data_IF_025859797392
#
_entry.id   IF_025859797392
#
_cell.length_a   1.000
_cell.length_b   1.000
_cell.length_c   1.000
_cell.angle_alpha   90.00
_cell.angle_beta   90.00
_cell.angle_gamma   90.00
#
_symmetry.space_group_name_H-M   'P 1'
#
loop_
_entity.id
_entity.type
_entity.pdbx_description
1 polymer ?
#
# COMPACT_ATOMS: atom_id res chain seq x y z
N UNK A 1 46.05 12.49 -5.69
CA UNK A 1 46.05 11.70 -4.28
C UNK A 1 44.55 11.83 -3.85
N UNK A 2 43.86 10.43 -3.52
CA UNK A 2 42.87 10.09 -3.20
C UNK A 2 42.57 10.54 -2.01
N UNK A 3 41.75 11.67 -1.29
CA UNK A 3 41.74 11.92 0.08
C UNK A 3 40.65 10.52 0.52
N UNK A 4 41.72 10.08 1.29
CA UNK A 4 40.62 8.91 2.23
C UNK A 4 40.46 9.85 3.35
N UNK A 5 39.15 10.07 3.26
CA UNK A 5 38.73 10.72 4.75
C UNK A 5 38.71 9.31 5.85
N UNK A 6 39.72 9.97 6.86
CA UNK A 6 39.37 9.05 8.22
C UNK A 6 38.20 8.61 8.13
N UNK A 7 37.61 7.04 8.46
CA UNK A 7 36.46 6.57 9.51
C UNK A 7 36.04 7.76 10.37
N UNK A 8 36.46 8.25 11.47
CA UNK A 8 36.35 8.73 12.41
C UNK A 8 36.00 10.40 12.01
N UNK A 9 36.09 11.13 11.01
CA UNK A 9 36.08 12.07 10.36
C UNK A 9 34.92 11.55 9.53
N UNK A 10 34.14 10.78 9.36
CA UNK A 10 32.47 10.60 8.36
C UNK A 10 31.99 10.24 9.79
N UNK A 11 32.07 9.42 10.66
CA UNK A 11 31.41 9.23 11.67
C UNK A 11 31.23 10.78 12.22
N UNK A 12 32.00 11.52 12.46
CA UNK A 12 31.88 12.73 13.18
C UNK A 12 31.02 13.72 12.12
N UNK A 13 31.19 13.83 10.89
CA UNK A 13 29.69 14.94 9.89
C UNK A 13 28.93 14.30 9.94
N UNK A 14 28.57 12.76 10.29
CA UNK A 14 27.05 12.19 10.01
C UNK A 14 26.63 12.93 11.37
N UNK A 15 27.43 12.55 12.55
CA UNK A 15 27.05 12.75 13.82
C UNK A 15 26.07 14.20 13.95
N UNK A 16 26.88 15.43 13.21
CA UNK A 16 26.97 17.20 13.50
C UNK A 16 25.73 16.46 12.12
N UNK A 17 25.55 16.20 11.51
CA UNK A 17 24.29 16.47 10.67
C UNK A 17 22.81 15.75 11.32
N UNK A 18 22.82 14.64 11.88
CA UNK A 18 22.17 13.79 13.12
C UNK A 18 21.50 14.91 14.02
N UNK A 19 22.51 15.89 14.83
CA UNK A 19 22.18 16.76 15.11
C UNK A 19 21.88 18.44 14.76
N UNK A 20 21.56 18.36 13.81
CA UNK A 20 21.45 19.91 13.18
C UNK A 20 19.54 19.33 13.00
N UNK A 21 19.39 18.05 13.33
CA UNK A 21 17.56 17.64 12.74
C UNK A 21 17.15 17.33 13.85
N UNK A 22 15.94 17.83 14.03
CA UNK A 22 15.56 18.33 15.24
C UNK A 22 14.95 16.79 15.68
N UNK A 23 15.28 15.96 17.03
CA UNK A 23 14.97 14.60 16.99
C UNK A 23 13.31 14.11 17.11
N UNK A 24 12.42 14.87 16.56
CA UNK A 24 11.31 14.79 16.42
C UNK A 24 11.25 14.12 14.67
N UNK A 25 12.04 14.75 14.08
CA UNK A 25 12.11 14.32 12.74
C UNK A 25 12.87 13.76 11.66
N UNK A 26 13.97 12.94 13.15
CA UNK A 26 15.12 12.23 12.85
C UNK A 26 14.95 11.22 11.68
N UNK A 27 13.70 10.58 12.21
CA UNK A 27 13.34 8.88 11.39
C UNK A 27 12.97 9.16 10.48
N UNK A 28 11.94 10.14 9.94
CA UNK A 28 11.72 11.01 8.50
C UNK A 28 12.46 11.25 7.39
N UNK A 29 13.53 12.30 8.26
CA UNK A 29 14.89 12.23 7.99
C UNK A 29 15.52 11.08 7.04
N UNK A 30 16.12 10.39 8.15
CA UNK A 30 16.62 9.41 7.44
C UNK A 30 16.02 8.43 6.62
N UNK A 31 14.53 8.05 6.88
CA UNK A 31 14.17 7.50 6.13
C UNK A 31 13.89 7.98 4.21
N UNK A 32 13.70 9.46 4.31
CA UNK A 32 13.65 9.95 3.16
C UNK A 32 15.01 9.99 2.57
N UNK A 33 16.16 9.41 3.04
CA UNK A 33 17.61 9.11 1.99
C UNK A 33 17.61 8.13 1.13
N UNK A 34 18.16 8.20 0.54
CA UNK A 34 18.86 6.68 -0.46
C UNK A 34 19.06 5.61 0.30
N UNK A 35 19.20 4.42 0.04
CA UNK A 35 19.63 3.63 0.63
C UNK A 35 21.04 3.77 1.02
N UNK A 36 22.00 4.15 0.24
CA UNK A 36 23.18 3.92 0.33
C UNK A 36 23.77 4.58 1.63
N UNK A 37 23.09 6.53 1.79
CA UNK A 37 23.07 7.09 2.55
C UNK A 37 22.59 6.68 3.69
N UNK A 38 21.57 5.99 3.63
CA UNK A 38 20.53 5.48 5.08
C UNK A 38 22.08 4.44 5.61
N UNK A 39 22.29 3.38 4.82
CA UNK A 39 23.71 2.51 5.32
C UNK A 39 24.73 3.44 6.25
N UNK A 40 25.14 4.52 5.44
CA UNK A 40 25.40 5.02 6.38
C UNK A 40 25.62 5.36 7.79
N UNK A 41 24.48 6.06 7.91
CA UNK A 41 24.01 6.74 8.91
C UNK A 41 23.92 4.96 10.21
N UNK A 42 23.52 3.94 9.25
CA UNK A 42 23.46 2.70 10.21
C UNK A 42 24.62 2.39 11.12
N UNK A 43 25.44 2.89 10.43
CA UNK A 43 27.28 2.48 10.79
C UNK A 43 27.07 3.19 12.54
N UNK A 44 26.69 4.56 12.42
CA UNK A 44 26.83 5.18 13.41
C UNK A 44 26.16 5.16 14.39
N UNK A 45 24.31 5.00 14.13
CA UNK A 45 23.19 4.66 15.51
C UNK A 45 23.23 3.26 15.98
N UNK A 46 22.92 3.40 16.96
CA UNK A 46 22.73 2.25 18.13
C UNK A 46 21.48 0.95 17.64
N UNK A 47 22.34 0.11 18.07
CA UNK A 47 21.11 -1.36 17.43
C UNK A 47 19.89 -0.47 17.88
N UNK A 48 18.94 0.02 18.82
CA UNK A 48 17.89 0.44 19.11
C UNK A 48 17.16 1.35 17.79
N UNK A 49 18.13 2.68 17.79
CA UNK A 49 18.10 3.22 16.80
C UNK A 49 17.71 3.44 15.41
N UNK A 50 18.73 2.31 14.53
CA UNK A 50 18.53 1.21 13.53
C UNK A 50 16.97 0.73 13.24
N UNK A 51 16.74 -0.34 14.62
CA UNK A 51 15.37 -1.20 14.81
C UNK A 51 14.42 0.38 14.29
N UNK A 52 14.51 1.48 15.62
CA UNK A 52 12.85 1.86 14.97
C UNK A 52 12.89 2.70 13.72
N UNK A 53 14.35 3.02 12.95
CA UNK A 53 14.42 3.57 11.72
C UNK A 53 13.76 2.23 10.67
N UNK A 54 14.25 1.32 10.72
CA UNK A 54 13.59 -0.19 10.18
C UNK A 54 11.67 0.13 10.30
N UNK A 55 11.71 -0.25 11.40
CA UNK A 55 10.14 -0.52 11.62
C UNK A 55 9.34 1.31 11.33
N UNK A 56 10.00 2.57 11.24
CA UNK A 56 9.61 3.64 10.41
C UNK A 56 9.34 3.34 9.18
N UNK A 57 10.42 2.79 8.34
CA UNK A 57 10.55 2.82 7.30
C UNK A 57 9.43 2.01 6.70
N UNK A 58 9.35 0.91 7.38
CA UNK A 58 8.43 -0.28 7.24
C UNK A 58 6.67 0.20 6.90
N UNK A 59 6.47 0.94 8.23
CA UNK A 59 5.25 1.37 8.33
C UNK A 59 5.25 2.44 7.16
N UNK A 60 5.93 3.66 6.51
CA UNK A 60 5.84 4.50 5.55
C UNK A 60 5.95 3.62 4.44
N UNK A 61 5.97 2.49 4.14
CA UNK A 61 6.00 1.41 3.04
C UNK A 61 4.54 0.89 3.16
N UNK A 62 4.33 0.70 4.20
CA UNK A 62 2.55 0.31 4.58
C UNK A 62 1.56 0.90 4.32
N UNK A 63 1.91 2.43 4.69
CA UNK A 63 1.10 3.21 4.05
C UNK A 63 1.05 3.73 2.70
N UNK A 64 2.12 3.81 2.36
CA UNK A 64 2.08 4.18 0.74
C UNK A 64 1.97 3.00 -0.17
N UNK A 65 1.68 1.93 0.34
CA UNK A 65 1.51 0.52 -0.18
C UNK A 65 -0.55 0.16 0.36
N UNK A 66 -1.29 1.37 1.20
CA UNK A 66 -2.36 1.23 1.39
C UNK A 66 -2.96 1.46 -0.46
N UNK A 67 -3.55 0.71 -0.47
CA UNK A 67 -3.68 0.80 -2.02
C UNK A 67 -4.86 1.27 -2.22
N UNK A 68 -4.93 2.54 -3.41
CA UNK A 68 -5.73 3.68 -3.45
C UNK A 68 -6.95 3.17 -4.25
N UNK A 69 -8.03 3.85 -4.09
CA UNK A 69 -9.49 3.61 -5.34
C UNK A 69 -8.72 2.78 -6.56
N UNK A 70 -8.15 3.59 -7.34
CA UNK A 70 -7.58 3.55 -8.54
C UNK A 70 -7.00 1.84 -8.57
N UNK A 71 -5.95 0.88 -7.49
CA UNK A 71 -5.30 0.29 -7.20
C UNK A 71 -6.54 -0.58 -7.15
N UNK A 72 -7.52 -0.47 -5.80
CA UNK A 72 -8.50 -1.43 -5.87
C UNK A 72 -9.43 -1.60 -6.89
N UNK A 73 -9.50 -1.02 -7.70
CA UNK A 73 -10.01 -1.09 -9.13
C UNK A 73 -9.22 -1.59 -10.09
N UNK A 74 -8.23 -1.37 -10.39
CA UNK A 74 -7.25 -2.22 -10.99
C UNK A 74 -7.38 -3.60 -10.54
N UNK A 75 -6.96 -4.14 -9.59
CA UNK A 75 -6.87 -5.76 -8.72
C UNK A 75 -8.08 -6.29 -9.21
N UNK A 76 -9.61 -4.91 -9.43
CA UNK A 76 -10.95 -6.12 -9.22
C UNK A 76 -11.18 -6.09 -10.81
N UNK A 77 -10.09 -5.54 -12.03
CA UNK A 77 -10.21 -5.80 -13.56
C UNK A 77 -9.51 -7.00 -13.30
N UNK A 78 -8.44 -7.36 -12.66
CA UNK A 78 -7.70 -8.56 -13.04
C UNK A 78 -8.34 -9.68 -12.12
N UNK A 79 -9.59 -9.70 -11.54
CA UNK A 79 -9.48 -10.95 -11.18
C UNK A 79 -9.63 -11.31 -9.46
N UNK A 80 -8.72 -9.79 -8.92
CA UNK A 80 -8.16 -9.85 -7.45
C UNK A 80 -8.57 -9.40 -6.45
N UNK A 81 -10.29 -8.79 -6.70
CA UNK A 81 -10.58 -7.98 -5.83
C UNK A 81 -10.80 -8.50 -4.23
N UNK A 82 -10.72 -7.46 -3.17
CA UNK A 82 -10.50 -8.41 -1.94
C UNK A 82 -12.05 -7.59 -0.90
N UNK A 83 -12.61 -6.10 -2.03
CA UNK A 83 -13.52 -5.64 -1.38
C UNK A 83 -14.72 -5.69 -2.28
N UNK A 84 -16.16 -5.53 -1.33
CA UNK A 84 -17.38 -6.02 -2.34
C UNK A 84 -17.46 -5.10 -3.25
N UNK A 85 -17.15 -3.18 -3.20
CA UNK A 85 -17.20 -2.15 -3.72
C UNK A 85 -16.65 -2.51 -4.76
N UNK A 86 -15.24 -2.89 -4.75
CA UNK A 86 -14.59 -2.63 -5.92
C UNK A 86 -15.01 -4.19 -6.66
N UNK A 87 -15.31 -5.20 -6.19
CA UNK A 87 -15.71 -6.23 -7.19
C UNK A 87 -16.89 -5.69 -8.00
N UNK A 88 -18.14 -4.92 -6.99
CA UNK A 88 -19.45 -4.25 -8.01
C UNK A 88 -18.75 -3.54 -8.91
N UNK A 89 -17.91 -2.81 -8.88
CA UNK A 89 -17.42 -1.52 -10.10
C UNK A 89 -17.00 -2.13 -11.10
N UNK A 90 -16.03 -3.67 -11.14
CA UNK A 90 -15.87 -4.14 -11.91
C UNK A 90 -16.38 -5.11 -12.73
N UNK A 91 -17.66 -6.02 -11.90
CA UNK A 91 -18.91 -6.03 -12.25
C UNK A 91 -19.90 -5.05 -13.57
N UNK A 92 -20.08 -3.64 -12.83
CA UNK A 92 -20.51 -3.09 -13.71
C UNK A 92 -19.63 -2.60 -14.98
N UNK A 93 -18.68 -2.14 -14.95
CA UNK A 93 -17.68 -2.57 -16.38
C UNK A 93 -17.96 -3.22 -17.11
N UNK A 94 -18.34 -4.38 -16.79
CA UNK A 94 -18.31 -5.74 -17.57
C UNK A 94 -19.98 -6.14 -17.67
N UNK A 95 -20.58 -5.49 -17.51
CA UNK A 95 -22.07 -6.12 -17.17
C UNK A 95 -22.95 -6.68 -18.72
N UNK A 96 -22.31 -6.22 -19.61
CA UNK A 96 -22.43 -7.02 -20.93
C UNK A 96 -21.99 -8.41 -20.91
N UNK A 97 -21.52 -8.77 -20.11
CA UNK A 97 -20.75 -10.18 -20.31
C UNK A 97 -21.76 -10.62 -19.06
N UNK A 98 -22.10 -10.53 -17.75
CA UNK A 98 -22.93 -10.99 -17.02
C UNK A 98 -24.76 -11.51 -17.53
N UNK A 99 -25.21 -12.35 -16.74
CA UNK A 99 -25.95 -12.93 -17.03
C UNK A 99 -27.02 -11.31 -16.53
N UNK A 100 -28.27 -11.67 -17.81
CA UNK A 100 -29.30 -10.53 -17.35
C UNK A 100 -29.59 -10.55 -16.09
N UNK A 101 -29.90 -11.69 -15.56
CA UNK A 101 -30.56 -11.51 -13.80
C UNK A 101 -29.53 -10.75 -12.99
N UNK A 102 -28.26 -11.08 -12.84
CA UNK A 102 -26.75 -10.76 -12.19
C UNK A 102 -26.04 -9.22 -12.63
N UNK A 103 -26.61 -8.64 -13.67
CA UNK A 103 -26.67 -7.31 -14.28
C UNK A 103 -27.43 -6.93 -13.61
N UNK A 104 -28.74 -7.18 -13.11
CA UNK A 104 -29.73 -6.35 -13.00
C UNK A 104 -29.80 -5.90 -11.26
N UNK A 105 -29.62 -7.30 -10.90
CA UNK A 105 -29.41 -7.69 -9.56
C UNK A 105 -27.98 -6.06 -8.46
N UNK A 106 -26.81 -6.47 -9.59
CA UNK A 106 -25.86 -5.46 -9.26
C UNK A 106 -26.27 -4.24 -9.78
N UNK A 107 -26.81 -3.90 -10.61
CA UNK A 107 -27.55 -2.34 -10.26
C UNK A 107 -28.65 -1.84 -9.33
N UNK A 108 -29.48 -2.42 -8.68
CA UNK A 108 -30.30 -2.51 -7.54
C UNK A 108 -29.67 -2.41 -6.67
N UNK A 109 -28.17 -3.87 -6.42
CA UNK A 109 -27.64 -3.49 -5.02
C UNK A 109 -26.82 -2.30 -4.88
N UNK A 110 -26.28 -1.42 -6.01
CA UNK A 110 -25.60 -0.62 -6.41
C UNK A 110 -26.34 0.63 -5.41
N UNK A 111 -27.51 0.67 -6.25
CA UNK A 111 -28.25 1.85 -5.89
C UNK A 111 -28.74 1.92 -4.32
N UNK A 112 -29.18 0.27 -3.82
CA UNK A 112 -29.77 0.32 -2.72
C UNK A 112 -28.61 0.58 -1.25
N UNK A 113 -27.56 0.27 -1.66
CA UNK A 113 -26.25 0.47 -1.19
C UNK A 113 -26.20 1.77 -0.60
N UNK A 114 -26.00 2.99 -1.63
CA UNK A 114 -25.93 4.41 -1.19
C UNK A 114 -24.72 5.15 -0.38
N UNK A 115 -23.78 4.32 -0.49
CA UNK A 115 -22.56 4.92 0.38
C UNK A 115 -22.72 3.88 1.70
N UNK A 116 -23.66 3.13 2.08
CA UNK A 116 -23.74 1.34 3.52
C UNK A 116 -22.92 0.60 2.88
N UNK A 117 -22.47 -0.18 3.86
CA UNK A 117 -21.75 -0.90 4.18
C UNK A 117 -22.86 -2.10 3.91
N UNK A 118 -22.38 -3.38 2.75
CA UNK A 118 -23.40 -4.30 2.57
C UNK A 118 -23.11 -5.29 3.84
N UNK A 119 -24.30 -5.92 3.97
CA UNK A 119 -24.88 -7.45 5.04
C UNK A 119 -23.58 -8.03 4.32
N UNK A 120 -23.66 -9.53 5.27
CA UNK A 120 -23.35 -10.73 5.16
C UNK A 120 -23.47 -11.34 3.78
N UNK A 121 -25.25 -11.48 3.72
CA UNK A 121 -25.43 -12.53 2.51
C UNK A 121 -25.63 -11.07 1.23
N UNK A 122 -25.17 -10.05 1.41
CA UNK A 122 -24.93 -9.57 0.06
C UNK A 122 -23.70 -9.31 -0.41
N UNK A 123 -22.32 -9.26 0.53
CA UNK A 123 -21.11 -9.80 0.00
C UNK A 123 -20.70 -11.05 0.17
N UNK A 124 -21.71 -12.09 0.50
CA UNK A 124 -21.23 -13.43 -0.16
C UNK A 124 -21.89 -13.92 -1.48
N UNK A 125 -23.11 -12.63 -2.05
CA UNK A 125 -23.69 -12.59 -3.60
C UNK A 125 -22.64 -12.22 -3.96
N UNK A 126 -21.96 -10.61 -4.27
CA UNK A 126 -21.16 -10.00 -5.00
C UNK A 126 -20.07 -11.04 -5.20
N UNK A 127 -19.38 -12.10 -4.00
CA UNK A 127 -18.07 -12.88 -4.17
C UNK A 127 -18.42 -13.64 -5.02
N UNK A 128 -19.84 -14.52 -5.06
CA UNK A 128 -20.08 -15.41 -5.62
C UNK A 128 -20.17 -15.37 -7.27
N UNK A 129 -20.76 -13.99 -7.37
CA UNK A 129 -20.71 -13.36 -8.82
C UNK A 129 -19.60 -12.62 -9.17
N UNK A 130 -18.85 -12.21 -8.44
CA UNK A 130 -17.37 -12.13 -9.25
C UNK A 130 -16.62 -13.01 -9.40
N UNK A 131 -16.45 -14.34 -8.65
CA UNK A 131 -15.80 -15.42 -8.66
C UNK A 131 -16.25 -15.74 -9.96
N UNK A 132 -17.57 -16.28 -10.21
CA UNK A 132 -17.92 -17.06 -11.62
C UNK A 132 -17.52 -15.62 -12.80
N UNK A 133 -17.72 -14.96 -12.75
CA UNK A 133 -17.03 -14.12 -14.23
C UNK A 133 -15.56 -13.79 -13.95
N UNK A 134 -14.49 -13.34 -13.43
CA UNK A 134 -13.11 -13.19 -12.71
C UNK A 134 -12.82 -14.40 -12.23
N UNK A 135 -13.17 -15.28 -11.78
CA UNK A 135 -12.26 -16.18 -11.28
C UNK A 135 -12.02 -17.34 -12.62
N UNK A 136 -12.63 -17.38 -13.27
CA UNK A 136 -11.77 -18.21 -14.96
C UNK A 136 -10.90 -17.75 -15.40
N UNK A 137 -10.32 -16.20 -14.67
CA UNK A 137 -9.12 -15.87 -15.54
C UNK A 137 -7.69 -15.97 -14.69
N UNK A 138 -7.98 -16.64 -13.35
CA UNK A 138 -7.16 -16.26 -12.73
C UNK A 138 -6.21 -17.69 -12.74
N UNK A 139 -6.52 -18.64 -13.30
CA UNK A 139 -5.47 -20.05 -13.56
C UNK A 139 -4.84 -20.22 -14.35
#
# INVERSE_FOLDING_TARGET
MVDRAHPDDEAARLRRELEAVTPSERLDYLAALPPERQNRFKRILSRDEIKKLNDHIDRLLRQRAKPTYESWIADARAGRASSPDAMIEALRENASRLRPRDAQWIERISETAGGRSFSKKQEAVIRGIYERYFGSQAS
#
